data_IF_502737889127
#
_entry.id   IF_502737889127
#
_cell.length_a   1.000
_cell.length_b   1.000
_cell.length_c   1.000
_cell.angle_alpha   90.00
_cell.angle_beta   90.00
_cell.angle_gamma   90.00
#
_symmetry.space_group_name_H-M   'P 1'
#
loop_
_entity.id
_entity.type
_entity.pdbx_description
1 polymer ?
#
# COMPACT_ATOMS: atom_id res chain seq x y z
N UNK A 1 7.21 14.66 -6.71
CA UNK A 1 6.49 14.31 -7.25
C UNK A 1 6.66 12.85 -7.12
N UNK A 2 5.43 12.70 -6.55
CA UNK A 2 5.15 10.98 -6.23
C UNK A 2 5.12 10.01 -7.84
N UNK A 3 5.81 9.00 -7.91
CA UNK A 3 5.74 8.41 -9.10
C UNK A 3 5.09 7.48 -9.13
N UNK A 4 4.59 7.21 -7.79
CA UNK A 4 3.33 5.97 -7.24
C UNK A 4 2.29 6.09 -6.15
N UNK A 5 1.06 6.87 -6.56
CA UNK A 5 0.52 6.92 -5.38
C UNK A 5 -0.69 5.94 -4.71
N UNK A 6 -0.45 5.32 -3.89
CA UNK A 6 -2.06 4.40 -3.18
C UNK A 6 -2.45 5.66 -1.90
N UNK A 7 -4.29 5.83 -2.30
CA UNK A 7 -4.96 6.65 -1.47
C UNK A 7 -6.19 5.47 -1.49
N UNK A 8 -6.72 5.52 0.24
CA UNK A 8 -7.54 4.37 0.66
C UNK A 8 -7.72 3.52 0.05
N UNK A 9 -6.08 2.51 -0.44
CA UNK A 9 -6.32 1.15 -0.58
C UNK A 9 -7.25 0.30 0.17
N UNK A 10 -8.28 -0.19 -0.05
CA UNK A 10 -8.63 -1.39 0.82
C UNK A 10 -8.73 -2.71 -0.37
N UNK A 11 -8.40 -3.26 0.38
CA UNK A 11 -8.48 -5.30 -0.20
C UNK A 11 -8.91 -5.98 0.54
N UNK A 12 -10.31 -6.95 0.03
CA UNK A 12 -11.10 -7.74 0.64
C UNK A 12 -10.90 -8.96 0.04
N UNK A 13 -10.82 -10.20 0.58
CA UNK A 13 -11.07 -11.72 0.25
C UNK A 13 -12.24 -12.45 1.00
N UNK A 14 -13.70 -12.21 0.33
CA UNK A 14 -15.13 -12.09 0.99
C UNK A 14 -15.10 -11.42 2.29
N UNK A 15 -15.38 -11.71 3.36
CA UNK A 15 -15.07 -11.44 4.71
C UNK A 15 -14.04 -11.07 5.15
N UNK A 16 -13.05 -11.45 4.62
CA UNK A 16 -11.60 -11.06 5.06
C UNK A 16 -10.78 -9.51 4.60
N UNK A 17 -10.65 -8.73 5.80
CA UNK A 17 -9.74 -7.39 5.01
C UNK A 17 -8.20 -7.21 4.88
N UNK A 18 -7.62 -7.81 4.13
CA UNK A 18 -6.07 -7.98 3.77
C UNK A 18 -5.32 -6.84 3.93
N UNK A 19 -6.09 -5.90 3.26
CA UNK A 19 -5.44 -4.52 3.52
C UNK A 19 -6.53 -3.59 3.45
N UNK A 20 -6.54 -2.49 4.68
CA UNK A 20 -7.32 -1.60 4.73
C UNK A 20 -6.70 -0.38 5.00
N UNK A 21 -7.81 0.42 4.13
CA UNK A 21 -7.58 1.98 4.23
C UNK A 21 -6.07 2.46 3.60
N UNK A 22 -5.22 1.69 3.15
CA UNK A 22 -3.72 2.02 3.01
C UNK A 22 -3.21 3.35 1.83
N UNK A 23 -2.47 4.10 2.78
CA UNK A 23 -2.07 5.49 2.04
C UNK A 23 -0.95 5.02 2.34
N UNK A 24 0.17 5.44 0.54
CA UNK A 24 1.21 5.18 -0.12
C UNK A 24 1.55 6.66 -0.74
N UNK A 25 3.39 6.73 -0.41
CA UNK A 25 3.58 7.59 -1.63
C UNK A 25 4.84 7.29 -2.02
N UNK A 26 5.18 6.68 -3.00
CA UNK A 26 6.41 6.24 -3.59
C UNK A 26 7.19 7.20 -4.72
N UNK A 27 8.46 7.98 -4.04
CA UNK A 27 9.11 9.15 -5.23
C UNK A 27 9.85 8.20 -5.80
N UNK A 28 10.04 8.98 -7.17
CA UNK A 28 10.61 8.66 -8.48
C UNK A 28 12.36 8.30 -7.83
N UNK A 29 12.90 7.46 -7.81
CA UNK A 29 14.29 6.67 -7.63
C UNK A 29 13.96 6.19 -6.51
N UNK A 30 13.09 6.69 -5.57
CA UNK A 30 12.98 6.16 -4.04
C UNK A 30 13.31 4.51 -3.98
N UNK A 31 13.62 3.92 -2.85
CA UNK A 31 13.78 2.26 -3.06
C UNK A 31 12.85 2.26 -1.27
N UNK A 32 11.77 1.62 -1.72
CA UNK A 32 10.98 1.45 -0.52
C UNK A 32 10.98 -0.40 -0.40
N UNK A 33 10.80 -0.71 0.70
CA UNK A 33 10.67 -1.87 1.51
C UNK A 33 9.08 -1.79 2.18
N UNK A 34 8.48 -3.24 1.81
CA UNK A 34 7.46 -3.45 2.57
C UNK A 34 7.83 -4.64 3.51
N UNK A 35 7.46 -4.56 4.72
CA UNK A 35 8.12 -5.57 5.80
C UNK A 35 6.68 -5.99 6.69
N UNK A 36 6.65 -7.07 7.01
CA UNK A 36 5.49 -7.79 7.64
C UNK A 36 6.19 -9.24 8.16
N UNK A 37 4.69 -9.56 9.24
CA UNK A 37 4.97 -11.11 9.78
C UNK A 37 4.12 -11.76 8.28
N UNK A 38 4.27 -13.04 8.47
CA UNK A 38 3.86 -14.03 7.68
C UNK A 38 2.15 -14.38 8.64
#
# INVERSE_FOLDING_TARGET
MSAITLRSLTKRFGSVVAVDDLHVDVHDGELMALLGPS
#
